data_IF_078001191150
#
_entry.id   IF_078001191150
#
_cell.length_a   1.000
_cell.length_b   1.000
_cell.length_c   1.000
_cell.angle_alpha   90.00
_cell.angle_beta   90.00
_cell.angle_gamma   90.00
#
_symmetry.space_group_name_H-M   'P 1'
#
loop_
_entity.id
_entity.type
_entity.pdbx_description
1 polymer ?
#
# COMPACT_ATOMS: atom_id res chain seq x y z
N UNK A 1 7.35 -7.43 10.20
CA UNK A 1 8.25 -8.36 9.46
C UNK A 1 6.90 -9.06 8.50
N UNK A 2 5.87 -10.03 9.50
CA UNK A 2 4.33 -10.32 8.05
C UNK A 2 3.90 -9.32 6.99
N UNK A 3 3.79 -8.09 7.34
CA UNK A 3 3.15 -7.09 7.11
C UNK A 3 4.04 -7.00 5.25
N UNK A 4 5.29 -6.94 5.66
CA UNK A 4 6.75 -7.04 4.73
C UNK A 4 6.87 -7.81 3.60
N UNK A 5 6.63 -8.85 4.46
CA UNK A 5 6.85 -10.04 3.78
C UNK A 5 5.51 -10.31 2.83
N UNK A 6 3.98 -9.76 2.94
CA UNK A 6 2.70 -10.01 2.20
C UNK A 6 3.20 -8.79 1.21
N UNK A 7 3.70 -7.81 1.68
CA UNK A 7 3.80 -6.34 0.46
C UNK A 7 4.71 -7.18 -0.88
N UNK A 8 6.10 -7.54 -0.19
CA UNK A 8 6.89 -8.17 -1.27
C UNK A 8 6.05 -9.22 -2.16
N UNK A 9 5.53 -10.26 -1.56
CA UNK A 9 4.75 -11.06 -2.65
C UNK A 9 3.42 -10.63 -3.38
N UNK A 10 2.47 -9.19 -2.86
CA UNK A 10 1.67 -8.76 -3.81
C UNK A 10 2.81 -7.94 -4.85
N UNK A 11 3.72 -7.09 -4.44
CA UNK A 11 4.34 -6.34 -5.04
C UNK A 11 4.99 -7.68 -6.47
N UNK A 12 5.49 -8.93 -5.98
CA UNK A 12 5.64 -9.48 -7.14
C UNK A 12 4.26 -10.09 -8.39
N UNK A 13 3.18 -9.96 -7.94
CA UNK A 13 1.95 -10.40 -8.15
C UNK A 13 1.66 -9.16 -9.41
N UNK A 14 1.62 -7.92 -8.52
CA UNK A 14 0.97 -6.91 -9.19
C UNK A 14 1.69 -5.55 -10.02
N UNK A 15 3.01 -5.58 -9.84
CA UNK A 15 4.22 -4.66 -9.61
C UNK A 15 3.59 -3.28 -9.90
N UNK A 16 3.00 -2.75 -9.05
CA UNK A 16 2.62 -1.85 -8.72
C UNK A 16 3.94 -0.30 -8.51
N UNK A 17 3.61 0.67 -9.25
CA UNK A 17 4.43 1.69 -8.88
C UNK A 17 4.75 2.23 -7.88
N UNK A 18 3.97 2.25 -6.38
CA UNK A 18 3.99 2.42 -5.43
C UNK A 18 2.99 1.45 -4.71
N UNK A 19 3.38 1.77 -3.03
CA UNK A 19 2.43 1.04 -2.13
C UNK A 19 2.41 2.25 -1.15
N UNK A 20 0.94 2.48 -0.93
CA UNK A 20 0.71 3.47 -0.18
C UNK A 20 0.03 2.79 1.26
N UNK A 21 0.88 3.40 2.35
CA UNK A 21 1.00 2.39 3.53
C UNK A 21 0.01 3.29 4.68
N UNK A 22 -1.31 3.45 5.10
CA UNK A 22 -1.83 4.37 5.84
C UNK A 22 -2.26 3.87 7.02
N UNK A 23 -3.55 4.57 8.30
CA UNK A 23 -3.84 4.41 9.02
C UNK A 23 -3.06 4.51 10.06
N UNK A 24 -3.51 4.07 11.28
CA UNK A 24 -2.52 4.73 12.78
C UNK A 24 -1.28 3.51 13.04
N UNK A 25 -1.57 2.29 12.56
CA UNK A 25 -0.26 1.76 12.78
C UNK A 25 1.00 1.85 11.75
N UNK A 26 0.53 2.26 10.87
CA UNK A 26 1.57 2.95 9.88
C UNK A 26 2.46 3.52 10.81
N UNK A 27 1.71 4.35 11.54
CA UNK A 27 2.49 5.60 12.17
C UNK A 27 3.23 5.06 13.50
N UNK A 28 3.69 3.69 13.92
CA UNK A 28 5.00 3.06 14.68
C UNK A 28 6.06 3.85 14.39
N UNK A 29 6.50 4.33 15.42
CA UNK A 29 7.95 4.26 15.37
C UNK A 29 9.15 3.37 14.33
N UNK A 30 10.67 3.24 14.46
CA UNK A 30 11.15 2.89 13.46
C UNK A 30 11.17 2.03 13.49
N UNK A 31 11.68 0.52 14.69
CA UNK A 31 11.09 -1.23 15.03
C UNK A 31 10.21 -1.43 14.55
N UNK A 32 8.96 -1.12 14.15
CA UNK A 32 8.37 -1.52 13.56
C UNK A 32 8.21 -0.90 12.04
N UNK A 33 8.73 -0.29 11.31
CA UNK A 33 8.86 0.55 10.12
C UNK A 33 10.11 -0.19 9.41
N UNK A 34 11.41 -0.25 10.33
CA UNK A 34 12.11 -0.93 9.82
C UNK A 34 12.19 -2.65 9.47
N UNK A 35 11.79 -3.39 10.84
CA UNK A 35 11.31 -4.91 10.67
C UNK A 35 10.15 -4.93 9.16
N UNK A 36 9.33 -4.29 9.12
CA UNK A 36 8.47 -4.56 7.78
C UNK A 36 9.42 -4.25 6.28
N UNK A 37 9.79 -2.86 6.83
CA UNK A 37 10.62 -2.66 5.34
C UNK A 37 12.00 -3.99 5.37
N UNK A 38 12.37 -4.26 6.00
CA UNK A 38 13.31 -5.12 5.86
C UNK A 38 12.59 -6.76 4.84
N UNK A 39 11.41 -7.30 6.04
CA UNK A 39 10.90 -8.20 5.61
C UNK A 39 10.41 -8.11 3.62
N UNK A 40 10.11 -6.78 3.94
CA UNK A 40 9.45 -6.14 1.96
C UNK A 40 10.83 -6.88 1.13
N UNK A 41 11.76 -6.43 1.27
CA UNK A 41 13.25 -6.75 0.52
C UNK A 41 13.91 -7.62 0.83
N UNK A 42 13.01 -8.64 1.63
CA UNK A 42 13.90 -10.28 1.44
C UNK A 42 13.05 -11.18 1.06
N UNK A 43 11.66 -10.37 0.47
CA UNK A 43 10.65 -11.16 -0.30
C UNK A 43 10.24 -10.64 -1.69
N UNK A 44 10.85 -9.78 -1.95
CA UNK A 44 10.65 -8.98 -3.07
C UNK A 44 11.53 -9.33 -4.13
N UNK A 45 11.31 -9.85 -5.14
CA UNK A 45 11.48 -10.64 -6.27
C UNK A 45 12.72 -9.05 -7.05
N UNK A 46 13.57 -9.38 -7.76
CA UNK A 46 15.01 -8.20 -8.00
C UNK A 46 13.86 -6.61 -8.89
N UNK A 47 12.81 -6.98 -10.21
CA UNK A 47 12.52 -6.35 -10.27
C UNK A 47 11.56 -5.09 -9.87
N UNK A 48 11.02 -5.47 -8.56
CA UNK A 48 10.16 -5.15 -7.43
C UNK A 48 10.50 -4.55 -6.13
N UNK A 49 11.80 -4.98 -6.10
CA UNK A 49 12.71 -4.75 -5.07
C UNK A 49 12.67 -3.28 -4.24
N UNK A 50 13.06 -2.04 -5.49
CA UNK A 50 12.56 -0.51 -5.60
C UNK A 50 11.29 0.09 -5.38
N UNK A 51 10.47 -0.98 -5.12
CA UNK A 51 9.12 -0.43 -5.21
C UNK A 51 8.84 0.69 -4.15
N UNK A 52 8.59 2.09 -4.31
CA UNK A 52 8.44 2.98 -3.52
C UNK A 52 6.98 2.60 -2.17
N UNK A 53 7.74 2.30 -0.68
CA UNK A 53 6.24 2.26 0.04
C UNK A 53 6.07 4.03 0.80
N UNK A 54 5.30 4.70 0.28
CA UNK A 54 4.77 5.83 1.12
C UNK A 54 3.96 5.84 1.78
N UNK A 55 3.73 7.10 2.78
CA UNK A 55 2.78 7.27 3.39
C UNK A 55 1.23 8.04 2.86
N UNK A 56 0.50 7.36 3.62
CA UNK A 56 -0.71 8.07 2.99
C UNK A 56 -1.06 9.30 3.79
N UNK A 57 -1.71 10.65 2.97
CA UNK A 57 -1.63 11.87 3.36
C UNK A 57 -2.59 12.50 3.97
N UNK A 58 -4.06 11.63 3.68
CA UNK A 58 -5.40 12.07 3.93
C UNK A 58 -5.20 11.81 5.40
N UNK A 59 -4.82 10.71 5.87
CA UNK A 59 -5.00 10.47 6.99
C UNK A 59 -6.95 10.46 7.90
N UNK A 60 -7.45 10.47 8.31
CA UNK A 60 -8.71 10.63 9.05
C UNK A 60 -9.74 10.75 7.51
N UNK A 61 -9.08 12.11 7.04
CA UNK A 61 -10.19 12.39 5.75
C UNK A 61 -10.49 11.20 4.67
N UNK A 62 -9.32 10.29 4.69
CA UNK A 62 -9.40 9.33 3.42
C UNK A 62 -10.61 8.45 3.20
N UNK A 63 -11.25 8.28 4.36
CA UNK A 63 -12.67 7.59 3.48
C UNK A 63 -13.56 8.35 3.32
N UNK A 64 -14.09 9.80 3.70
CA UNK A 64 -14.95 10.56 3.28
C UNK A 64 -14.28 11.19 1.50
N UNK A 65 -12.77 11.54 1.65
CA UNK A 65 -12.67 11.81 0.58
C UNK A 65 -12.98 10.86 -0.51
N UNK A 66 -12.85 9.73 -0.18
CA UNK A 66 -13.13 8.46 -1.24
C UNK A 66 -14.04 7.90 -1.99
N UNK A 67 -14.88 8.77 -0.79
CA UNK A 67 -16.63 8.21 -0.65
C UNK A 67 -17.41 9.10 -2.35
N UNK A 68 -16.74 10.41 -1.71
CA UNK A 68 -16.97 11.54 -2.68
C UNK A 68 -16.13 11.02 -4.34
N UNK A 69 -14.96 11.09 -4.37
CA UNK A 69 -14.76 10.38 -5.42
C UNK A 69 -15.31 9.41 -6.11
N UNK A 70 -16.01 8.17 -5.32
CA UNK A 70 -16.40 6.86 -6.17
C UNK A 70 -18.07 7.70 -5.94
N UNK A 71 -18.62 8.48 -6.10
CA UNK A 71 -19.76 9.13 -6.54
C UNK A 71 -19.22 10.10 -7.70
N UNK A 72 -18.49 10.60 -7.75
CA UNK A 72 -18.29 11.81 -8.71
C UNK A 72 -17.86 10.51 -9.74
N UNK A 73 -16.61 9.55 -9.59
CA UNK A 73 -16.25 9.00 -10.89
C UNK A 73 -16.62 7.97 -10.19
N UNK A 74 -16.91 6.38 -10.23
CA UNK A 74 -16.83 5.23 -9.59
C UNK A 74 -15.55 4.96 -9.87
N UNK A 75 -14.77 4.19 -9.10
CA UNK A 75 -13.88 3.10 -9.02
C UNK A 75 -14.03 1.90 -9.43
N UNK A 76 -15.36 1.49 -9.51
CA UNK A 76 -15.79 0.17 -9.43
C UNK A 76 -16.24 0.29 -11.52
N UNK A 77 -15.21 -0.81 -12.11
CA UNK A 77 -15.75 -1.40 -13.53
C UNK A 77 -17.68 -1.55 -13.12
N UNK A 78 -18.35 -0.71 -13.74
CA UNK A 78 -19.54 -1.20 -14.26
C UNK A 78 -19.34 -2.51 -15.56
N UNK A 79 -19.35 -3.84 -14.62
CA UNK A 79 -19.55 -4.77 -15.79
C UNK A 79 -21.22 -4.93 -16.27
N UNK A 80 -20.97 -3.99 -17.45
CA UNK A 80 -22.28 -3.97 -18.37
C UNK A 80 -22.13 -5.33 -18.85
N UNK A 81 -22.89 -6.19 -18.89
CA UNK A 81 -23.64 -7.83 -19.51
C UNK A 81 -24.03 -7.06 -20.84
#
# INVERSE_FOLDING_TARGET
>A
RALGEVLGSMCNMLDPDCVILSGSVAQCGPAWSDAMSEAFRGQAMPPVATTPIVGGELGGDAPLIGAAENFVSSGYAEVTD
#
